data_IF_831446771760
#
_entry.id   IF_831446771760
#
_cell.length_a   1.000
_cell.length_b   1.000
_cell.length_c   1.000
_cell.angle_alpha   90.00
_cell.angle_beta   90.00
_cell.angle_gamma   90.00
#
_symmetry.space_group_name_H-M   'P 1'
#
loop_
_entity.id
_entity.type
_entity.pdbx_description
1 polymer ?
#
# COMPACT_ATOMS: atom_id res chain seq x y z
N UNK A 1 -2.48 30.49 17.90
CA UNK A 1 -2.80 29.66 17.01
C UNK A 1 -2.56 29.46 15.32
N UNK A 2 -2.48 28.06 15.15
CA UNK A 2 -2.45 28.13 13.44
C UNK A 2 -3.64 28.02 12.62
N UNK A 3 -4.01 29.22 11.85
CA UNK A 3 -4.75 29.16 11.08
C UNK A 3 -4.32 27.86 9.83
N UNK A 4 -4.95 26.64 10.39
CA UNK A 4 -4.66 25.55 8.93
C UNK A 4 -5.47 26.14 7.87
N UNK A 5 -5.43 26.69 6.98
CA UNK A 5 -5.69 27.09 5.74
C UNK A 5 -6.41 26.30 4.96
N UNK A 6 -7.64 26.00 5.62
CA UNK A 6 -8.79 25.36 4.92
C UNK A 6 -8.74 25.21 3.29
N UNK A 7 -8.51 26.48 2.47
CA UNK A 7 -8.27 26.11 1.30
C UNK A 7 -7.32 25.46 0.53
N UNK A 8 -6.36 25.11 1.48
CA UNK A 8 -4.93 24.57 0.75
C UNK A 8 -5.02 23.28 0.77
N UNK A 9 -6.17 22.62 1.97
CA UNK A 9 -6.45 20.80 2.02
C UNK A 9 -7.10 20.81 0.97
N UNK A 10 -7.71 21.42 0.12
CA UNK A 10 -8.66 21.28 -1.04
C UNK A 10 -7.85 20.72 -2.27
N UNK A 11 -6.38 21.53 -2.37
CA UNK A 11 -5.73 21.74 -3.62
C UNK A 11 -4.74 20.74 -3.09
N UNK A 12 -4.87 19.88 -2.02
CA UNK A 12 -3.78 18.78 -1.51
C UNK A 12 -4.62 17.77 -1.70
N UNK A 13 -5.37 17.37 -1.38
CA UNK A 13 -6.71 16.40 -1.31
C UNK A 13 -7.00 16.41 -3.25
N UNK A 14 -6.97 17.08 -4.02
CA UNK A 14 -7.40 16.90 -5.29
C UNK A 14 -5.99 16.42 -6.07
N UNK A 15 -4.95 16.57 -5.57
CA UNK A 15 -3.59 16.02 -6.36
C UNK A 15 -3.15 14.50 -5.81
N UNK A 16 -4.07 14.20 -5.28
CA UNK A 16 -4.41 12.84 -3.98
C UNK A 16 -4.98 11.71 -4.07
N UNK A 17 -6.46 12.25 -5.29
CA UNK A 17 -6.98 11.90 -6.10
C UNK A 17 -7.00 11.47 -7.36
N UNK A 18 -5.34 11.90 -8.30
CA UNK A 18 -4.80 12.18 -9.45
C UNK A 18 -4.54 11.16 -9.93
N UNK A 19 -4.02 9.69 -9.04
CA UNK A 19 -3.62 8.97 -9.67
C UNK A 19 -4.47 7.81 -9.81
N UNK A 20 -5.15 7.83 -10.69
CA UNK A 20 -6.15 6.12 -11.15
C UNK A 20 -5.44 4.62 -10.71
N UNK A 21 -6.33 4.02 -10.25
CA UNK A 21 -5.76 2.75 -10.00
C UNK A 21 -5.65 1.67 -11.33
N UNK A 22 -4.33 1.67 -11.83
CA UNK A 22 -3.93 0.97 -12.90
C UNK A 22 -4.33 -0.35 -13.15
N UNK A 23 -3.64 -1.40 -12.06
CA UNK A 23 -3.58 -2.82 -12.04
C UNK A 23 -4.02 -3.44 -10.71
N UNK A 24 -5.09 -3.95 -10.47
CA UNK A 24 -5.53 -4.48 -9.15
C UNK A 24 -5.49 -3.46 -7.90
N UNK A 25 -5.82 -2.21 -8.09
CA UNK A 25 -6.09 -1.50 -7.00
C UNK A 25 -4.73 -0.62 -6.80
N UNK A 26 -3.89 -1.09 -7.72
CA UNK A 26 -2.49 0.12 -7.10
C UNK A 26 -2.25 1.26 -8.24
N UNK A 27 -1.96 2.03 -7.60
CA UNK A 27 -1.02 3.42 -8.62
C UNK A 27 0.24 2.62 -9.10
N UNK A 28 0.66 3.48 -10.38
CA UNK A 28 1.78 2.81 -11.12
C UNK A 28 3.11 3.05 -10.26
N UNK A 29 2.90 4.04 -9.36
CA UNK A 29 4.18 4.45 -8.47
C UNK A 29 3.67 3.63 -7.36
N UNK A 30 2.69 2.80 -7.10
CA UNK A 30 2.58 2.07 -5.74
C UNK A 30 2.94 0.31 -6.54
N UNK A 31 2.50 0.08 -7.91
CA UNK A 31 2.97 -1.32 -8.55
C UNK A 31 4.75 -1.34 -8.31
N UNK A 32 5.50 -0.57 -8.86
CA UNK A 32 6.58 -0.14 -9.45
C UNK A 32 7.48 0.06 -7.97
N UNK A 33 6.96 0.56 -6.55
CA UNK A 33 7.51 0.23 -5.44
C UNK A 33 7.59 -1.02 -4.95
N UNK A 34 6.27 -1.38 -5.03
CA UNK A 34 6.04 -2.95 -4.67
C UNK A 34 6.64 -3.66 -5.24
N UNK A 35 7.08 -4.05 -6.50
CA UNK A 35 8.15 -4.85 -7.29
C UNK A 35 9.50 -4.66 -6.79
N UNK A 36 9.80 -3.26 -6.79
CA UNK A 36 11.13 -3.09 -6.49
C UNK A 36 11.58 -3.93 -5.29
N UNK A 37 10.91 -3.11 -3.81
CA UNK A 37 11.07 -4.07 -2.68
C UNK A 37 11.03 -5.30 -2.57
N UNK A 38 9.96 -6.00 -3.56
CA UNK A 38 9.55 -7.62 -3.76
C UNK A 38 10.78 -8.25 -4.14
N UNK A 39 11.50 -7.22 -5.00
CA UNK A 39 12.60 -8.06 -5.88
C UNK A 39 13.77 -7.81 -5.60
N UNK A 40 14.23 -6.79 -4.36
CA UNK A 40 15.30 -6.65 -3.75
C UNK A 40 15.40 -7.75 -2.79
N UNK A 41 14.42 -7.79 -1.93
CA UNK A 41 13.85 -9.09 -0.74
C UNK A 41 14.36 -10.47 -1.68
N UNK A 42 13.67 -10.65 -2.28
CA UNK A 42 13.60 -11.88 -3.49
C UNK A 42 14.93 -12.44 -3.65
N UNK A 43 15.18 -11.08 -4.47
CA UNK A 43 17.00 -11.49 -5.33
C UNK A 43 18.03 -11.78 -4.27
N UNK A 44 17.52 -10.56 -3.20
CA UNK A 44 18.87 -10.91 -2.26
C UNK A 44 18.59 -12.50 -1.26
N UNK A 45 17.36 -12.98 -1.10
CA UNK A 45 16.92 -14.46 -0.31
C UNK A 45 17.93 -15.65 -1.23
N UNK A 46 16.84 -15.34 -2.68
CA UNK A 46 17.09 -16.25 -3.94
C UNK A 46 19.10 -16.10 -4.09
N UNK A 47 19.36 -15.34 -4.24
CA UNK A 47 21.06 -15.18 -4.58
C UNK A 47 21.89 -15.61 -3.11
N UNK A 48 21.65 -15.46 -2.29
CA UNK A 48 22.20 -16.28 -1.56
C UNK A 48 21.92 -17.66 -1.35
N UNK A 49 20.82 -18.45 -1.41
CA UNK A 49 20.17 -19.59 -1.51
C UNK A 49 21.28 -20.20 -3.25
N UNK A 50 20.72 -20.06 -4.16
CA UNK A 50 21.45 -20.59 -5.62
C UNK A 50 22.68 -20.03 -5.02
N UNK A 51 23.44 -19.57 -4.85
CA UNK A 51 25.11 -19.20 -4.26
C UNK A 51 25.68 -20.53 -3.69
N UNK A 52 24.78 -20.75 -2.28
CA UNK A 52 25.05 -21.59 -1.09
C UNK A 52 24.72 -23.38 -1.68
N UNK A 53 23.95 -23.24 -2.50
CA UNK A 53 23.60 -24.55 -3.43
C UNK A 53 24.10 -25.12 -4.62
N UNK A 54 24.14 -23.96 -5.44
CA UNK A 54 24.89 -24.49 -7.00
C UNK A 54 25.53 -23.62 -7.08
N UNK A 55 26.32 -22.43 -6.97
CA UNK A 55 27.58 -21.79 -6.96
C UNK A 55 27.45 -20.59 -7.71
N UNK A 56 26.50 -20.69 -8.46
CA UNK A 56 26.38 -19.64 -9.36
C UNK A 56 25.22 -18.24 -8.86
N UNK A 57 25.35 -16.94 -8.83
CA UNK A 57 24.71 -16.11 -8.67
C UNK A 57 24.01 -15.52 -9.32
N UNK A 58 24.04 -15.44 -10.46
CA UNK A 58 23.11 -14.91 -11.74
C UNK A 58 21.45 -15.53 -11.12
N UNK A 59 21.62 -17.07 -10.94
CA UNK A 59 20.22 -17.87 -11.14
C UNK A 59 19.63 -17.75 -10.19
N UNK A 60 20.14 -17.19 -8.66
CA UNK A 60 18.86 -15.71 -7.71
C UNK A 60 18.66 -14.78 -8.52
N UNK A 61 19.05 -14.18 -8.59
CA UNK A 61 18.64 -12.73 -9.64
C UNK A 61 17.61 -13.22 -10.44
N UNK A 62 17.44 -14.21 -11.15
CA UNK A 62 16.48 -14.94 -11.81
C UNK A 62 15.38 -14.99 -11.40
N UNK A 63 15.63 -15.78 -10.55
CA UNK A 63 14.46 -16.87 -9.46
C UNK A 63 13.65 -15.88 -8.77
N UNK A 64 14.66 -14.35 -8.17
CA UNK A 64 14.27 -13.58 -7.61
C UNK A 64 13.35 -12.52 -8.21
N UNK A 65 13.44 -12.40 -9.42
CA UNK A 65 12.94 -11.61 -10.58
C UNK A 65 11.24 -12.21 -10.79
N UNK A 66 11.40 -13.51 -10.84
CA UNK A 66 10.54 -14.26 -11.03
C UNK A 66 9.22 -14.33 -9.94
N UNK A 67 10.13 -14.57 -8.61
CA UNK A 67 9.41 -14.79 -7.25
C UNK A 67 9.03 -13.01 -7.15
N UNK A 68 9.48 -12.02 -7.27
CA UNK A 68 9.04 -10.63 -7.42
C UNK A 68 7.76 -10.42 -8.19
N UNK A 69 7.44 -10.75 -9.44
CA UNK A 69 6.72 -10.60 -10.02
C UNK A 69 5.28 -11.16 -9.58
N UNK A 70 5.49 -12.44 -9.06
CA UNK A 70 4.41 -13.57 -8.92
C UNK A 70 4.23 -12.60 -7.32
N UNK A 71 4.98 -12.22 -6.30
CA UNK A 71 4.29 -11.42 -5.03
C UNK A 71 3.67 -10.31 -5.76
N UNK A 72 4.09 -9.71 -6.23
CA UNK A 72 3.12 -8.45 -6.83
C UNK A 72 2.29 -8.34 -7.18
N UNK A 73 1.93 -9.54 -8.14
CA UNK A 73 0.41 -9.86 -8.63
C UNK A 73 -0.62 -10.09 -7.53
N UNK A 74 0.24 -11.04 -6.49
CA UNK A 74 -0.72 -11.57 -5.70
C UNK A 74 -1.04 -10.17 -4.68
N UNK A 75 -0.21 -9.61 -4.31
CA UNK A 75 -0.48 -8.35 -3.40
C UNK A 75 -1.21 -7.53 -4.25
N UNK A 76 -0.98 -6.71 -5.29
CA UNK A 76 -1.90 -6.50 -6.45
C UNK A 76 -3.55 -6.92 -6.05
N UNK A 77 -3.74 -7.94 -6.77
CA UNK A 77 -4.97 -8.75 -6.38
C UNK A 77 -5.27 -8.81 -4.95
N UNK A 78 -4.89 -8.60 -3.84
CA UNK A 78 -5.21 -8.14 -2.53
C UNK A 78 -5.63 -6.71 -2.46
N UNK A 79 -5.30 -6.07 -2.83
CA UNK A 79 -5.51 -4.36 -2.55
C UNK A 79 -6.74 -3.94 -3.82
N UNK A 80 -6.66 -5.09 -4.69
CA UNK A 80 -8.11 -4.57 -5.47
C UNK A 80 -9.59 -5.01 -4.43
N UNK A 81 -9.08 -5.75 -3.64
CA UNK A 81 -10.31 -6.64 -2.93
C UNK A 81 -10.40 -5.69 -2.02
N UNK A 82 -9.17 -5.39 -0.78
CA UNK A 82 -9.12 -4.30 0.31
C UNK A 82 -9.56 -2.76 -0.15
N UNK A 83 -9.35 -2.51 -1.80
CA UNK A 83 -9.55 -1.01 -1.87
C UNK A 83 -10.96 -0.83 -2.15
N UNK A 84 -11.52 -2.12 -2.57
CA UNK A 84 -12.90 -2.12 -3.63
C UNK A 84 -12.83 -0.87 -4.57
N UNK A 85 -11.80 -0.73 -5.76
CA UNK A 85 -11.79 1.08 -6.63
C UNK A 85 -11.18 1.95 -5.90
N UNK A 86 -11.47 1.90 -4.51
CA UNK A 86 -10.65 3.43 -3.46
C UNK A 86 -9.98 4.20 -3.75
N UNK A 87 -9.40 4.86 -3.78
CA UNK A 87 -8.14 5.69 -4.00
C UNK A 87 -7.03 5.56 -2.53
N UNK A 88 -5.87 5.22 -2.45
CA UNK A 88 -5.46 4.65 -1.52
C UNK A 88 -4.87 5.53 -0.61
N UNK A 89 -5.28 6.89 -0.47
CA UNK A 89 -5.06 7.65 0.97
C UNK A 89 -6.53 7.53 1.45
N UNK A 90 -7.62 7.06 1.20
CA UNK A 90 -9.16 6.65 1.80
C UNK A 90 -8.57 5.59 2.98
N UNK A 91 -8.12 4.73 2.02
CA UNK A 91 -7.34 3.49 3.08
C UNK A 91 -6.50 3.80 4.43
N UNK A 92 -5.33 4.88 3.98
CA UNK A 92 -4.54 5.46 4.61
C UNK A 92 -5.46 6.29 6.38
N UNK A 93 -6.15 7.01 5.77
CA UNK A 93 -7.21 7.41 6.67
C UNK A 93 -8.24 6.66 7.54
N UNK A 94 -8.80 5.38 6.75
CA UNK A 94 -9.18 4.56 7.37
C UNK A 94 -8.24 3.57 8.64
N UNK A 95 -7.29 3.15 7.95
CA UNK A 95 -6.20 3.24 8.91
C UNK A 95 -5.60 3.39 10.23
N UNK A 96 -5.22 4.76 10.05
CA UNK A 96 -4.92 5.54 11.03
C UNK A 96 -6.05 6.03 11.44
N UNK A 97 -7.23 5.92 11.88
CA UNK A 97 -8.54 5.75 12.66
C UNK A 97 -8.32 4.77 13.37
N UNK A 98 -8.12 3.39 12.48
CA UNK A 98 -8.54 2.28 13.44
C UNK A 98 -6.90 1.91 14.57
N UNK A 99 -6.17 2.72 14.18
CA UNK A 99 -5.21 2.84 14.90
C UNK A 99 -5.13 3.64 16.41
N UNK A 100 -6.05 4.93 15.80
CA UNK A 100 -6.31 5.97 17.16
C UNK A 100 -7.87 5.27 17.76
N UNK A 101 -8.61 4.32 17.61
CA UNK A 101 -9.96 3.77 18.65
C UNK A 101 -10.02 2.87 18.56
N UNK A 102 -9.08 1.87 17.71
CA UNK A 102 -8.87 0.68 18.45
C UNK A 102 -7.30 0.26 19.33
N UNK A 103 -6.13 0.93 18.60
CA UNK A 103 -5.06 0.99 18.96
C UNK A 103 -4.41 -0.36 18.24
N UNK A 104 -3.18 -0.53 17.71
CA UNK A 104 -2.17 -1.58 17.25
C UNK A 104 -1.39 -2.19 18.46
N UNK A 105 -1.47 -3.39 18.67
CA UNK A 105 -0.76 -4.12 19.88
C UNK A 105 -0.62 -2.94 21.45
N UNK A 106 -2.08 -2.46 21.55
CA UNK A 106 -2.28 -2.04 22.81
C UNK A 106 -1.67 -0.45 22.46
N UNK A 107 -1.41 0.28 22.03
CA UNK A 107 -0.56 1.24 21.39
C UNK A 107 -1.84 2.13 20.48
N UNK A 108 -2.65 2.84 21.22
CA UNK A 108 -3.21 4.18 20.80
C UNK A 108 -2.14 5.32 20.44
N UNK A 109 -2.11 5.52 19.33
CA UNK A 109 -1.86 6.68 19.02
C UNK A 109 -2.55 7.76 18.29
N UNK A 110 -2.31 9.13 19.32
CA UNK A 110 -3.46 10.46 18.87
C UNK A 110 -2.65 11.31 17.14
N UNK A 111 -3.87 10.75 16.54
CA UNK A 111 -3.85 11.65 15.13
C UNK A 111 -4.72 13.06 15.05
N UNK A 112 -5.71 12.97 15.69
CA UNK A 112 -6.54 13.59 16.12
C UNK A 112 -7.73 13.57 14.57
N UNK A 113 -8.24 12.95 14.62
CA UNK A 113 -8.98 12.16 13.85
C UNK A 113 -10.37 12.58 13.91
N UNK A 114 -11.34 13.31 13.34
CA UNK A 114 -12.39 13.81 13.37
C UNK A 114 -13.47 12.65 12.79
N UNK A 115 -14.24 12.04 13.75
CA UNK A 115 -15.06 10.84 13.30
C UNK A 115 -16.06 11.25 11.91
N UNK A 116 -16.19 12.39 11.22
CA UNK A 116 -17.28 12.59 10.31
C UNK A 116 -16.72 12.52 9.09
N UNK A 117 -14.73 11.93 9.09
CA UNK A 117 -14.64 11.45 7.91
C UNK A 117 -14.66 10.15 7.49
N UNK A 118 -15.47 9.80 7.32
CA UNK A 118 -16.28 8.45 6.96
C UNK A 118 -16.18 8.01 5.73
N UNK A 119 -15.81 7.42 4.85
CA UNK A 119 -16.54 7.05 3.48
C UNK A 119 -16.81 5.72 3.39
N UNK A 120 -17.95 5.62 3.80
CA UNK A 120 -19.48 4.54 3.96
C UNK A 120 -19.61 4.51 2.28
N UNK A 121 -19.03 3.69 1.52
CA UNK A 121 -20.03 3.80 -0.01
C UNK A 121 -20.60 2.46 0.12
N UNK A 122 -21.08 1.53 1.17
CA UNK A 122 -22.16 0.80 1.64
C UNK A 122 -22.86 0.25 3.12
N UNK A 123 -23.41 1.25 3.90
CA UNK A 123 -24.64 1.13 3.68
C UNK A 123 -25.98 1.53 3.22
N UNK A 124 -26.26 1.19 2.08
CA UNK A 124 -27.24 1.21 1.40
C UNK A 124 -27.61 0.28 1.29
N UNK A 125 -27.89 -0.43 2.19
CA UNK A 125 -29.46 -1.28 2.42
C UNK A 125 -28.83 -2.74 1.13
N UNK A 126 -28.43 -3.99 1.74
CA UNK A 126 -29.53 -5.02 1.33
C UNK A 126 -29.23 -6.06 2.25
#
# INVERSE_FOLDING_TARGET
MAEFDENNIQSTLDKLDYEATMVGGFTQKELLITFVVMFLISASVMTLIAHFWIGIWSLGLIAGGATAGLLTAKASHTAYHVKKGRPSYMLWVDLRRKVQDDGFLGIKIDFKCIRSTYWSINDREV
#
